data_IF_595196955045
#
_entry.id   IF_595196955045
#
_cell.length_a   1.000
_cell.length_b   1.000
_cell.length_c   1.000
_cell.angle_alpha   90.00
_cell.angle_beta   90.00
_cell.angle_gamma   90.00
#
_symmetry.space_group_name_H-M   'P 1'
#
loop_
_entity.id
_entity.type
_entity.pdbx_description
1 polymer ?
#
# COMPACT_ATOMS: atom_id res chain seq x y z
N UNK A 1 -20.94 13.81 -21.61
CA UNK A 1 -19.98 15.25 -21.42
C UNK A 1 -18.81 14.28 -21.37
N UNK A 2 -17.78 15.43 -22.59
CA UNK A 2 -16.49 14.84 -22.77
C UNK A 2 -15.65 14.23 -22.07
N UNK A 3 -15.10 12.95 -21.89
CA UNK A 3 -13.76 12.47 -20.85
C UNK A 3 -12.97 13.23 -20.65
N UNK A 4 -12.64 14.20 -21.85
CA UNK A 4 -11.25 15.13 -21.37
C UNK A 4 -12.31 16.27 -20.32
N UNK A 5 -13.38 16.75 -20.73
CA UNK A 5 -14.27 17.69 -19.72
C UNK A 5 -14.06 17.18 -18.49
N UNK A 6 -14.25 15.88 -17.97
CA UNK A 6 -14.00 15.39 -16.50
C UNK A 6 -12.76 15.16 -16.05
N UNK A 7 -11.74 14.49 -16.92
CA UNK A 7 -10.50 14.69 -16.56
C UNK A 7 -9.52 15.77 -15.92
N UNK A 8 -10.07 17.09 -16.90
CA UNK A 8 -9.50 18.57 -16.42
C UNK A 8 -10.24 18.98 -15.41
N UNK A 9 -11.12 19.00 -14.84
CA UNK A 9 -12.61 19.12 -14.02
C UNK A 9 -11.48 18.37 -12.63
N UNK A 10 -11.22 17.58 -12.62
CA UNK A 10 -10.12 16.94 -11.64
C UNK A 10 -8.91 16.79 -11.30
N UNK A 11 -8.40 17.16 -12.46
CA UNK A 11 -6.81 18.02 -12.35
C UNK A 11 -6.88 19.57 -11.62
N UNK A 12 -7.89 20.13 -11.94
CA UNK A 12 -8.34 21.21 -11.35
C UNK A 12 -8.51 21.25 -10.01
N UNK A 13 -9.40 20.67 -9.38
CA UNK A 13 -9.88 19.88 -7.98
C UNK A 13 -8.80 19.55 -7.20
N UNK A 14 -7.55 18.85 -8.23
CA UNK A 14 -6.34 18.42 -6.88
C UNK A 14 -5.13 19.68 -7.04
N UNK A 15 -5.45 20.83 -7.98
CA UNK A 15 -4.54 22.09 -7.98
C UNK A 15 -4.75 22.82 -6.94
N UNK A 16 -6.03 23.18 -6.80
CA UNK A 16 -6.48 23.65 -5.96
C UNK A 16 -6.73 23.19 -4.77
N UNK A 17 -6.62 21.94 -4.59
CA UNK A 17 -6.43 21.48 -3.04
C UNK A 17 -4.87 21.41 -2.44
N UNK A 18 -3.71 20.94 -3.70
CA UNK A 18 -2.63 21.44 -3.35
C UNK A 18 -2.73 22.84 -2.94
N UNK A 19 -2.74 23.99 -2.88
CA UNK A 19 -2.60 25.52 -3.53
C UNK A 19 -3.39 25.55 -1.86
N UNK A 20 -4.62 25.03 -1.71
CA UNK A 20 -5.49 25.94 0.01
C UNK A 20 -4.35 24.98 1.07
N UNK A 21 -3.69 23.90 0.83
CA UNK A 21 -3.08 22.95 1.93
C UNK A 21 -1.46 23.71 1.89
N UNK A 22 -1.55 24.37 0.96
CA UNK A 22 -0.24 25.22 0.84
C UNK A 22 -0.07 26.26 1.53
N UNK A 23 -1.28 27.12 1.61
CA UNK A 23 -1.66 28.48 2.48
C UNK A 23 -0.58 28.64 3.86
N UNK A 24 -1.41 27.65 5.04
CA UNK A 24 -0.79 27.60 6.22
C UNK A 24 0.36 27.58 6.72
N UNK A 25 1.12 26.48 5.75
CA UNK A 25 2.84 26.62 5.67
C UNK A 25 3.38 27.61 5.31
N UNK A 26 2.72 28.56 4.36
CA UNK A 26 3.10 29.59 3.93
C UNK A 26 2.97 31.02 4.35
N UNK A 27 1.98 31.06 5.35
CA UNK A 27 1.80 31.85 6.40
C UNK A 27 2.58 31.78 7.46
N UNK A 28 2.74 30.49 7.79
CA UNK A 28 4.02 29.70 8.85
C UNK A 28 5.38 30.65 8.58
N UNK A 29 5.61 30.32 7.10
CA UNK A 29 7.04 30.69 6.40
C UNK A 29 7.23 32.34 6.74
N UNK A 30 6.82 32.92 6.00
CA UNK A 30 6.40 34.43 6.20
C UNK A 30 6.36 35.56 7.44
N UNK A 31 5.14 35.04 8.10
CA UNK A 31 5.22 35.04 9.49
C UNK A 31 5.92 35.09 10.96
N UNK A 32 7.24 33.67 10.39
CA UNK A 32 7.65 33.55 11.34
C UNK A 32 9.24 32.97 10.51
N UNK A 33 9.08 31.78 10.21
CA UNK A 33 10.71 31.21 9.99
C UNK A 33 11.22 31.88 8.91
N UNK A 34 10.59 33.04 8.15
CA UNK A 34 11.71 33.64 7.22
C UNK A 34 12.57 34.55 7.54
N UNK A 35 12.02 35.06 9.42
CA UNK A 35 12.73 35.96 10.39
C UNK A 35 13.95 35.67 11.07
N UNK A 36 13.54 34.49 11.40
CA UNK A 36 14.67 33.32 12.06
C UNK A 36 15.73 32.41 10.92
N UNK A 37 15.91 32.74 10.17
CA UNK A 37 16.94 31.93 9.64
C UNK A 37 18.37 32.44 9.41
N UNK A 38 19.58 32.04 9.46
CA UNK A 38 20.62 32.82 9.50
C UNK A 38 20.71 33.90 8.52
N UNK A 39 20.43 33.35 7.52
CA UNK A 39 20.93 34.71 6.06
C UNK A 39 19.62 35.21 5.76
N UNK A 40 18.85 35.64 5.74
CA UNK A 40 17.46 36.29 4.79
C UNK A 40 17.68 36.17 3.98
N UNK A 41 17.30 35.36 2.85
CA UNK A 41 16.69 35.82 1.52
C UNK A 41 16.85 36.94 0.49
N UNK A 42 17.91 37.09 -0.32
CA UNK A 42 18.13 38.45 -0.75
C UNK A 42 16.90 38.63 -1.83
N UNK A 43 16.49 37.51 -2.34
CA UNK A 43 14.99 37.95 -3.62
C UNK A 43 14.16 37.07 -3.78
N UNK A 44 14.68 36.04 -4.57
CA UNK A 44 13.36 35.19 -4.55
C UNK A 44 13.28 33.58 -4.06
N UNK A 45 14.13 33.38 -3.10
CA UNK A 45 14.48 32.21 -2.00
C UNK A 45 13.55 31.77 -1.27
N UNK A 46 12.26 32.91 -0.46
CA UNK A 46 10.86 32.24 -0.01
C UNK A 46 10.30 31.69 -0.63
N UNK A 47 9.74 32.42 -1.75
CA UNK A 47 8.70 31.31 -2.98
C UNK A 47 9.53 30.22 -3.13
N UNK A 48 10.70 29.90 -3.44
CA UNK A 48 11.35 28.60 -3.62
C UNK A 48 11.11 27.66 -2.59
N UNK A 49 10.96 28.34 -0.87
CA UNK A 49 11.04 27.19 0.23
C UNK A 49 9.13 27.01 0.03
N UNK A 50 8.43 28.39 -0.63
CA UNK A 50 6.97 27.67 -0.69
C UNK A 50 6.53 26.88 -2.04
N UNK A 51 7.46 26.92 -3.05
CA UNK A 51 7.04 25.91 -4.25
C UNK A 51 7.25 24.40 -3.25
N UNK A 52 9.10 24.34 -2.79
CA UNK A 52 9.40 23.28 -2.42
C UNK A 52 8.51 22.19 -1.60
N UNK A 53 7.38 23.32 -0.63
CA UNK A 53 6.46 22.35 -0.11
C UNK A 53 5.46 22.03 -0.63
N UNK A 54 5.40 23.23 -1.76
CA UNK A 54 3.63 22.17 -2.87
C UNK A 54 4.34 21.50 -3.36
N UNK A 55 5.65 21.30 -4.36
CA UNK A 55 5.98 19.85 -4.63
C UNK A 55 6.33 18.45 -3.96
N UNK A 56 6.73 19.03 -2.73
CA UNK A 56 6.56 17.75 -1.76
C UNK A 56 5.44 17.40 -1.48
N UNK A 57 4.24 18.50 -1.21
CA UNK A 57 3.05 17.57 -0.71
C UNK A 57 2.07 16.77 -2.25
N UNK A 58 2.27 17.53 -3.20
CA UNK A 58 1.84 17.21 -4.30
C UNK A 58 2.38 15.59 -4.54
N UNK A 59 3.96 15.78 -4.30
CA UNK A 59 4.58 13.91 -4.14
C UNK A 59 3.81 13.07 -3.32
N UNK A 60 3.76 13.50 -2.32
CA UNK A 60 3.64 12.72 -0.74
C UNK A 60 1.64 12.14 -1.08
N UNK A 61 1.21 13.23 -2.01
CA UNK A 61 -0.15 13.55 -2.20
C UNK A 61 -0.80 12.31 -2.98
N UNK A 62 0.21 12.20 -4.15
CA UNK A 62 0.10 11.32 -4.98
C UNK A 62 0.70 9.51 -4.52
N UNK A 63 1.65 9.42 -3.62
CA UNK A 63 2.14 8.32 -2.87
C UNK A 63 0.87 7.52 -1.57
N UNK A 64 0.00 8.43 -1.24
CA UNK A 64 -1.08 8.34 -0.19
C UNK A 64 -2.32 8.23 -0.29
N UNK A 65 -2.36 8.56 -2.06
CA UNK A 65 -3.48 8.96 -2.37
C UNK A 65 -4.38 9.62 -2.09
N UNK A 66 -4.65 10.76 -1.95
CA UNK A 66 -4.92 11.78 -0.99
C UNK A 66 -5.82 12.17 -2.18
N UNK A 67 -5.53 12.50 -3.30
CA UNK A 67 -6.29 13.25 -4.15
C UNK A 67 -7.47 12.82 -5.40
N UNK A 68 -7.88 11.48 -4.84
CA UNK A 68 -8.54 10.08 -5.39
C UNK A 68 -9.89 10.43 -5.01
N UNK A 69 -10.61 11.79 -5.09
CA UNK A 69 -11.61 11.66 -4.09
C UNK A 69 -12.93 10.99 -4.68
N UNK A 70 -12.61 10.56 -6.03
CA UNK A 70 -13.86 9.70 -6.23
C UNK A 70 -13.53 8.24 -5.96
N UNK A 71 -12.78 7.62 -5.68
CA UNK A 71 -12.49 6.35 -5.06
C UNK A 71 -12.87 6.17 -3.74
N UNK A 72 -12.38 6.84 -3.20
CA UNK A 72 -12.69 6.71 -1.34
C UNK A 72 -13.58 7.79 -0.56
N UNK A 73 -13.54 7.25 0.29
CA UNK A 73 -14.25 8.78 1.75
C UNK A 73 -13.89 9.10 2.12
N UNK A 74 -14.60 10.38 2.55
CA UNK A 74 -14.13 11.76 3.14
C UNK A 74 -12.64 11.85 3.75
N UNK A 75 -13.52 10.80 4.98
CA UNK A 75 -12.18 10.06 6.15
C UNK A 75 -11.14 9.92 5.70
N UNK A 76 -10.73 8.68 4.50
CA UNK A 76 -9.68 8.34 3.56
C UNK A 76 -9.10 9.62 3.26
N UNK A 77 -9.61 10.62 2.68
CA UNK A 77 -9.12 11.48 1.80
C UNK A 77 -8.55 12.28 2.84
N UNK A 78 -8.90 12.75 3.69
CA UNK A 78 -8.29 14.01 5.11
C UNK A 78 -7.19 13.30 5.73
N UNK A 79 -7.68 12.01 6.05
CA UNK A 79 -6.53 10.97 6.70
C UNK A 79 -5.20 11.05 5.54
N UNK A 80 -5.13 10.62 4.65
CA UNK A 80 -3.94 10.72 3.31
C UNK A 80 -3.44 12.26 3.34
N UNK A 81 -4.55 12.92 3.12
CA UNK A 81 -3.91 14.32 3.02
C UNK A 81 -3.14 14.62 4.36
N UNK A 82 -3.52 14.14 5.28
CA UNK A 82 -2.91 14.72 6.94
C UNK A 82 -1.26 13.85 6.97
N UNK A 83 -1.08 12.65 6.54
CA UNK A 83 0.09 12.02 6.37
C UNK A 83 1.21 12.86 5.47
N UNK A 84 0.29 13.26 4.05
CA UNK A 84 1.33 14.21 3.38
C UNK A 84 1.73 15.26 3.51
N UNK A 85 0.85 16.29 4.27
CA UNK A 85 1.39 17.23 4.70
C UNK A 85 2.52 17.46 5.89
N UNK A 86 1.62 16.05 7.21
CA UNK A 86 3.22 15.71 7.67
C UNK A 86 4.47 15.74 7.34
N UNK A 87 4.38 14.53 6.37
CA UNK A 87 5.59 14.56 6.19
C UNK A 87 6.33 15.39 5.20
N UNK A 88 5.46 16.12 4.49
CA UNK A 88 6.10 17.42 3.90
C UNK A 88 6.50 18.29 4.66
N UNK A 89 5.77 18.73 5.75
CA UNK A 89 6.04 19.56 7.15
C UNK A 89 7.65 19.26 7.71
N UNK A 90 7.67 17.83 8.36
CA UNK A 90 8.86 17.03 8.73
C UNK A 90 9.96 17.46 7.90
N UNK A 91 10.09 16.98 6.27
CA UNK A 91 11.01 17.42 5.74
C UNK A 91 11.28 19.17 5.35
N UNK A 92 10.48 20.32 5.38
CA UNK A 92 10.83 21.36 5.54
C UNK A 92 11.38 21.70 6.76
N UNK A 93 10.54 21.57 7.85
CA UNK A 93 11.49 21.25 9.34
C UNK A 93 12.82 21.28 9.66
N UNK A 94 13.70 19.94 8.51
CA UNK A 94 14.34 19.68 8.17
C UNK A 94 15.32 20.76 7.49
N UNK A 95 14.76 21.13 6.36
CA UNK A 95 15.06 22.40 5.86
C UNK A 95 15.00 23.57 6.34
N UNK A 96 14.07 23.54 6.93
CA UNK A 96 14.69 25.20 8.09
C UNK A 96 15.51 25.19 8.96
N UNK A 97 15.80 24.16 9.60
CA UNK A 97 16.79 24.02 10.31
C UNK A 97 18.12 24.03 10.21
N UNK A 98 18.28 22.97 8.93
CA UNK A 98 19.14 23.79 8.14
C UNK A 98 20.16 24.94 7.68
N UNK A 99 18.86 26.21 7.40
CA UNK A 99 18.78 27.35 7.50
C UNK A 99 18.84 28.14 8.27
N UNK A 100 18.91 27.49 9.44
CA UNK A 100 18.91 27.98 10.95
C UNK A 100 20.29 27.70 11.34
N UNK A 101 20.84 28.77 12.16
CA UNK A 101 21.85 28.75 13.46
C UNK A 101 21.77 27.96 14.49
N UNK A 102 19.96 27.25 14.87
CA UNK A 102 19.82 27.19 16.32
C UNK A 102 18.65 26.63 15.89
N UNK A 103 18.14 24.99 16.71
CA UNK A 103 16.78 24.16 16.39
C UNK A 103 15.89 25.11 16.02
N UNK A 104 15.07 25.37 15.49
CA UNK A 104 13.77 26.06 15.01
C UNK A 104 12.74 25.74 16.26
N UNK A 105 11.92 26.44 16.30
CA UNK A 105 10.80 26.53 17.32
C UNK A 105 9.71 25.89 16.21
N UNK A 106 9.16 24.58 16.85
CA UNK A 106 8.51 23.62 16.34
C UNK A 106 6.68 24.28 16.89
N UNK A 107 6.42 24.78 17.38
CA UNK A 107 5.18 24.87 17.34
C UNK A 107 4.33 26.02 16.37
N UNK A 108 5.04 27.07 15.50
CA UNK A 108 4.57 27.54 14.42
C UNK A 108 4.10 26.52 13.24
N UNK A 109 5.44 25.25 12.93
CA UNK A 109 4.87 24.12 12.35
C UNK A 109 3.68 22.94 12.32
N UNK A 110 3.69 23.04 14.10
CA UNK A 110 2.37 22.62 14.21
C UNK A 110 0.85 22.80 13.77
N UNK A 111 1.02 24.57 14.63
CA UNK A 111 -0.08 25.43 13.83
C UNK A 111 -0.54 25.53 12.79
N UNK A 112 0.78 25.42 11.57
CA UNK A 112 0.67 25.09 10.16
C UNK A 112 -0.15 23.99 9.90
N UNK A 113 0.48 22.92 10.23
CA UNK A 113 0.37 21.53 10.53
C UNK A 113 -1.81 21.55 10.44
N UNK A 114 -1.86 21.81 11.57
CA UNK A 114 -3.58 21.80 12.05
C UNK A 114 -4.41 22.74 10.86
N UNK A 115 -3.72 23.94 10.69
CA UNK A 115 -4.10 25.00 9.58
C UNK A 115 -4.82 23.88 8.29
N UNK A 116 -3.84 23.21 7.85
CA UNK A 116 -3.56 22.42 6.84
C UNK A 116 -4.56 21.55 7.26
N UNK A 117 -4.80 20.47 8.06
CA UNK A 117 -5.76 19.60 8.41
C UNK A 117 -7.17 20.16 7.85
N UNK A 118 -7.54 21.01 8.68
CA UNK A 118 -8.63 22.18 8.91
C UNK A 118 -9.27 21.79 7.32
N UNK A 119 -8.36 22.92 6.50
CA UNK A 119 -8.34 23.24 5.07
C UNK A 119 -8.89 22.16 4.19
N UNK A 120 -7.84 20.70 4.54
CA UNK A 120 -7.65 19.61 3.84
C UNK A 120 -8.88 19.05 4.00
N UNK A 121 -9.74 19.00 5.20
CA UNK A 121 -10.93 18.48 5.67
C UNK A 121 -12.35 18.88 5.09
N UNK A 122 -12.35 20.82 5.13
CA UNK A 122 -13.10 21.18 4.60
C UNK A 122 -13.31 21.01 3.03
N UNK A 123 -12.48 21.11 2.42
CA UNK A 123 -11.78 20.79 0.77
C UNK A 123 -12.74 19.60 0.68
N UNK A 124 -11.87 18.80 1.15
CA UNK A 124 -12.34 17.31 1.11
C UNK A 124 -13.68 16.99 0.96
N UNK A 125 -14.30 17.94 1.86
CA UNK A 125 -15.46 17.33 1.96
C UNK A 125 -16.30 18.51 1.01
N UNK A 126 -16.28 19.33 0.67
CA UNK A 126 -16.60 20.30 -0.45
C UNK A 126 -16.88 20.07 -1.66
N UNK A 127 -15.41 19.58 -2.33
CA UNK A 127 -14.98 18.73 -3.55
C UNK A 127 -15.72 17.77 -3.51
N UNK A 128 -15.37 16.49 -2.67
CA UNK A 128 -16.38 15.32 -2.69
C UNK A 128 -17.80 15.97 -3.03
N UNK A 129 -18.89 16.73 -2.23
CA UNK A 129 -20.01 17.00 -2.64
C UNK A 129 -20.54 17.55 -4.26
N UNK A 130 -19.39 18.62 -4.33
CA UNK A 130 -19.27 18.97 -5.84
C UNK A 130 -19.20 18.42 -7.06
N UNK A 131 -18.39 17.35 -6.64
CA UNK A 131 -17.80 15.78 -7.42
C UNK A 131 -19.44 15.21 -7.63
N UNK A 132 -19.78 14.82 -6.85
CA UNK A 132 -21.09 13.66 -7.54
C UNK A 132 -22.00 14.06 -7.47
N UNK A 133 -22.38 15.78 -6.60
CA UNK A 133 -23.91 16.35 -8.20
C UNK A 133 -23.19 16.89 -9.29
N UNK A 134 -22.03 16.77 -9.78
CA UNK A 134 -21.95 17.26 -11.02
C UNK A 134 -21.66 15.94 -11.92
N UNK A 135 -21.09 14.98 -11.69
CA UNK A 135 -21.28 13.29 -12.08
C UNK A 135 -21.92 12.34 -11.73
N UNK A 136 -22.98 12.48 -12.31
CA UNK A 136 -24.05 11.02 -11.25
C UNK A 136 -22.91 9.70 -12.08
N UNK A 137 -23.90 9.06 -11.26
CA UNK A 137 -23.41 7.33 -11.24
C UNK A 137 -22.90 6.90 -12.57
N UNK A 138 -22.15 5.99 -12.65
CA UNK A 138 -21.59 5.63 -13.95
C UNK A 138 -22.67 4.15 -14.17
N UNK A 139 -23.03 4.30 -15.29
CA UNK A 139 -24.25 2.53 -15.15
C UNK A 139 -22.99 1.58 -15.48
N UNK A 140 -22.70 0.42 -14.79
CA UNK A 140 -21.96 -0.22 -14.54
C UNK A 140 -22.46 -1.68 -14.46
N UNK A 141 -21.88 -2.82 -15.47
CA UNK A 141 -22.02 -4.45 -15.38
C UNK A 141 -20.70 -5.00 -14.80
N UNK A 142 -21.08 -5.73 -14.08
CA UNK A 142 -20.20 -6.52 -13.41
C UNK A 142 -20.45 -8.15 -14.05
N UNK A 143 -19.56 -8.85 -14.88
CA UNK A 143 -19.17 -9.71 -15.71
C UNK A 143 -18.50 -10.87 -14.69
N UNK A 144 -18.77 -12.40 -14.05
CA UNK A 144 -17.82 -12.85 -13.50
C UNK A 144 -18.08 -14.11 -14.29
N UNK A 145 -17.09 -15.17 -13.68
CA UNK A 145 -16.88 -16.65 -14.24
C UNK A 145 -16.74 -17.85 -12.49
N UNK A 146 -15.33 -17.65 -12.46
CA UNK A 146 -15.47 -18.52 -11.48
C UNK A 146 -15.72 -17.37 -9.76
N UNK A 147 -15.56 -16.39 -9.97
CA UNK A 147 -15.30 -15.46 -8.88
C UNK A 147 -16.51 -14.66 -8.99
N UNK A 148 -17.52 -14.98 -8.27
CA UNK A 148 -18.82 -14.13 -7.67
C UNK A 148 -18.32 -13.00 -6.58
N UNK A 149 -19.10 -12.21 -6.42
CA UNK A 149 -19.48 -10.97 -5.13
C UNK A 149 -19.16 -10.14 -5.11
N UNK A 150 -18.44 -9.17 -6.60
CA UNK A 150 -17.74 -8.17 -6.96
C UNK A 150 -18.83 -6.96 -6.51
N UNK A 151 -19.84 -6.87 -6.86
CA UNK A 151 -20.67 -6.07 -6.59
C UNK A 151 -21.38 -6.16 -5.30
N UNK A 152 -21.46 -6.80 -4.37
CA UNK A 152 -21.41 -6.67 -2.64
C UNK A 152 -20.10 -5.38 -2.40
N UNK A 153 -18.92 -6.17 -2.77
CA UNK A 153 -17.56 -5.23 -2.66
C UNK A 153 -17.64 -3.62 -2.99
N UNK A 154 -18.92 -3.21 -4.23
CA UNK A 154 -18.70 -1.97 -4.25
C UNK A 154 -19.37 -1.16 -3.38
N UNK A 155 -20.64 -2.07 -2.93
CA UNK A 155 -21.25 -1.26 -2.19
C UNK A 155 -20.81 -1.29 -0.55
N UNK A 156 -19.95 -2.25 -0.22
CA UNK A 156 -19.84 -2.51 1.00
C UNK A 156 -18.28 -0.91 1.30
N UNK A 157 -17.47 -0.70 0.10
CA UNK A 157 -16.70 0.24 0.07
C UNK A 157 -17.11 1.34 -0.20
N UNK A 158 -18.49 1.80 -0.29
CA UNK A 158 -19.36 2.78 -0.68
C UNK A 158 -18.99 3.37 -1.71
N UNK A 159 -18.78 2.32 -2.79
CA UNK A 159 -18.52 3.30 -4.29
C UNK A 159 -20.11 3.57 -5.16
N UNK A 160 -21.10 3.09 -4.95
CA UNK A 160 -22.19 2.80 -5.10
C UNK A 160 -22.63 4.49 -5.69
N UNK A 161 -22.16 5.42 -4.91
CA UNK A 161 -21.99 7.01 -5.48
C UNK A 161 -21.21 7.12 -6.92
N UNK A 162 -20.64 6.23 -7.49
CA UNK A 162 -19.47 6.35 -8.41
C UNK A 162 -20.09 5.61 -9.48
N UNK A 163 -20.32 4.14 -8.70
CA UNK A 163 -20.65 3.02 -9.56
C UNK A 163 -22.19 2.41 -9.52
N UNK A 164 -22.84 2.95 -10.73
CA UNK A 164 -24.70 1.73 -10.05
C UNK A 164 -24.32 0.54 -11.16
N UNK A 165 -24.16 -0.42 -10.37
CA UNK A 165 -24.49 -1.63 -11.16
C UNK A 165 -25.94 -2.07 -11.74
N UNK A 166 -26.04 -2.25 -12.58
CA UNK A 166 -27.35 -2.19 -13.86
C UNK A 166 -26.80 -3.63 -14.14
N UNK A 167 -26.54 -4.22 -14.48
CA UNK A 167 -26.16 -5.58 -14.91
C UNK A 167 -25.15 -6.16 -14.37
N UNK A 168 -25.45 -7.85 -14.08
CA UNK A 168 -24.42 -8.80 -13.38
C UNK A 168 -24.71 -10.32 -14.46
N UNK A 169 -23.66 -10.27 -15.09
CA UNK A 169 -24.26 -11.34 -15.71
C UNK A 169 -22.56 -12.29 -15.99
N UNK A 170 -22.46 -13.71 -16.17
CA UNK A 170 -21.81 -14.58 -16.68
C UNK A 170 -21.27 -14.12 -18.09
N UNK A 171 -19.90 -14.72 -17.98
CA UNK A 171 -19.53 -14.20 -19.29
C UNK A 171 -19.55 -14.59 -20.52
N UNK A 172 -19.96 -16.35 -20.18
CA UNK A 172 -21.09 -16.76 -21.58
C UNK A 172 -22.16 -16.25 -22.06
N UNK A 173 -23.07 -15.90 -21.39
CA UNK A 173 -24.19 -14.66 -21.40
C UNK A 173 -24.24 -13.98 -21.75
N UNK A 174 -22.47 -12.77 -21.48
CA UNK A 174 -22.48 -11.38 -22.08
C UNK A 174 -21.69 -12.15 -23.43
N UNK A 175 -21.24 -12.79 -23.56
CA UNK A 175 -20.61 -13.39 -24.93
C UNK A 175 -21.92 -13.86 -26.26
N UNK A 176 -22.87 -14.33 -25.45
CA UNK A 176 -23.83 -14.64 -26.39
C UNK A 176 -25.04 -13.47 -26.80
N UNK A 177 -24.52 -12.55 -25.73
CA UNK A 177 -25.72 -11.18 -25.97
C UNK A 177 -24.61 -10.17 -25.75
N UNK A 178 -23.42 -9.37 -26.84
CA UNK A 178 -22.63 -8.04 -26.31
C UNK A 178 -23.70 -7.15 -25.90
N UNK A 179 -24.83 -7.01 -26.98
CA UNK A 179 -25.79 -5.44 -26.88
C UNK A 179 -26.41 -5.09 -25.43
N UNK A 180 -26.04 -6.43 -24.76
CA UNK A 180 -26.33 -5.93 -22.93
C UNK A 180 -25.53 -5.30 -22.31
N UNK A 181 -24.43 -4.43 -22.84
CA UNK A 181 -23.59 -3.71 -22.59
C UNK A 181 -23.59 -2.63 -23.50
N UNK A 182 -24.72 -2.33 -23.87
CA UNK A 182 -24.90 -0.93 -24.97
C UNK A 182 -25.41 -0.20 -23.34
N UNK A 183 -24.57 1.62 -23.66
CA UNK A 183 -25.87 2.35 -22.89
C UNK A 183 -24.42 1.95 -21.10
N UNK A 184 -23.72 1.04 -21.17
CA UNK A 184 -22.92 1.22 -19.92
C UNK A 184 -21.21 1.73 -19.63
N UNK A 185 -21.57 2.58 -19.42
CA UNK A 185 -20.01 3.30 -19.19
C UNK A 185 -18.65 2.59 -18.44
N UNK A 186 -19.24 1.63 -17.57
CA UNK A 186 -17.72 0.65 -16.71
C UNK A 186 -17.95 -0.34 -16.93
N UNK A 187 -17.37 -1.31 -17.16
CA UNK A 187 -17.49 -2.78 -16.94
C UNK A 187 -16.34 -3.26 -15.97
N UNK A 188 -16.59 -4.61 -14.53
CA UNK A 188 -16.09 -4.56 -13.94
C UNK A 188 -16.04 -6.45 -14.54
N UNK A 189 -14.39 -7.05 -14.38
CA UNK A 189 -14.10 -8.22 -15.34
C UNK A 189 -13.50 -8.91 -13.63
N UNK A 190 -14.18 -10.18 -13.47
CA UNK A 190 -13.91 -10.87 -12.29
C UNK A 190 -13.50 -12.29 -12.41
N UNK A 191 -12.34 -12.89 -12.78
CA UNK A 191 -12.43 -14.60 -12.32
C UNK A 191 -12.83 -14.81 -13.56
N UNK A 192 -12.68 -14.13 -15.16
CA UNK A 192 -13.00 -14.56 -16.69
C UNK A 192 -11.96 -14.89 -17.20
N UNK A 193 -12.44 -16.61 -17.89
CA UNK A 193 -10.94 -16.82 -18.74
C UNK A 193 -10.64 -16.01 -19.90
N UNK A 194 -9.15 -16.13 -20.25
CA UNK A 194 -8.07 -14.99 -21.20
C UNK A 194 -9.30 -15.12 -22.82
N UNK A 195 -9.83 -16.08 -23.06
CA UNK A 195 -10.45 -16.33 -24.60
C UNK A 195 -11.23 -15.16 -24.16
N UNK A 196 -13.01 -15.56 -23.60
CA UNK A 196 -14.05 -14.89 -23.58
C UNK A 196 -13.35 -13.28 -22.82
N UNK A 197 -12.79 -13.01 -22.07
CA UNK A 197 -12.24 -12.11 -21.11
C UNK A 197 -11.92 -10.81 -23.01
N UNK A 198 -10.85 -11.68 -23.91
CA UNK A 198 -10.49 -10.90 -25.39
C UNK A 198 -11.89 -10.43 -25.94
N UNK A 199 -12.65 -11.46 -25.89
CA UNK A 199 -14.18 -10.99 -26.85
C UNK A 199 -14.94 -9.86 -26.14
N UNK A 200 -14.99 -9.41 -25.18
CA UNK A 200 -15.11 -8.65 -24.07
C UNK A 200 -14.80 -6.93 -24.00
N UNK A 201 -13.15 -7.64 -23.92
CA UNK A 201 -12.19 -6.45 -24.02
C UNK A 201 -12.43 -5.66 -25.41
N UNK A 202 -12.30 -6.52 -26.47
CA UNK A 202 -12.15 -5.64 -28.07
C UNK A 202 -13.40 -4.84 -28.10
N UNK A 203 -14.62 -5.88 -27.63
CA UNK A 203 -15.95 -4.72 -27.54
C UNK A 203 -16.49 -3.32 -26.91
N UNK A 204 -15.78 -3.65 -25.28
CA UNK A 204 -15.51 -1.91 -24.10
C UNK A 204 -14.72 -1.56 -24.98
N UNK A 205 -13.26 -1.56 -25.59
CA UNK A 205 -12.86 -0.61 -26.58
C UNK A 205 -13.46 -0.11 -27.42
N UNK A 206 -13.98 -0.80 -28.55
CA UNK A 206 -14.56 -0.27 -29.85
C UNK A 206 -15.72 0.53 -29.12
N UNK A 207 -16.56 0.14 -28.55
CA UNK A 207 -17.52 1.03 -27.84
C UNK A 207 -17.45 2.27 -26.54
N UNK A 208 -15.67 2.36 -26.28
CA UNK A 208 -15.35 3.37 -25.53
C UNK A 208 -15.92 3.14 -24.20
N UNK A 209 -16.09 1.80 -23.57
CA UNK A 209 -16.61 1.48 -22.40
C UNK A 209 -15.30 1.15 -21.75
N UNK A 210 -15.11 1.87 -20.46
CA UNK A 210 -14.20 1.24 -19.50
C UNK A 210 -13.90 -0.01 -18.76
N UNK A 211 -12.98 -0.62 -19.09
CA UNK A 211 -13.10 -1.72 -18.56
C UNK A 211 -12.10 -2.00 -16.94
N UNK A 212 -12.25 -2.48 -15.77
CA UNK A 212 -11.60 -2.84 -15.29
C UNK A 212 -11.72 -4.50 -14.87
N UNK A 213 -10.14 -5.08 -14.93
CA UNK A 213 -9.93 -6.60 -14.75
C UNK A 213 -9.46 -6.76 -13.56
N UNK A 214 -9.59 -8.09 -12.47
CA UNK A 214 -8.84 -8.44 -11.58
C UNK A 214 -8.13 -9.49 -12.35
N UNK A 215 -6.99 -9.43 -12.40
CA UNK A 215 -5.94 -10.10 -13.51
C UNK A 215 -5.68 -11.33 -12.76
N UNK A 216 -5.41 -11.81 -13.71
CA UNK A 216 -4.94 -13.45 -13.00
C UNK A 216 -3.50 -13.66 -13.63
N UNK A 217 -2.80 -14.57 -12.53
CA UNK A 217 -1.85 -14.78 -12.15
C UNK A 217 -0.61 -14.74 -13.93
N UNK A 218 -1.19 -15.48 -14.99
CA UNK A 218 -0.73 -15.34 -16.55
C UNK A 218 -0.47 -13.74 -17.04
N UNK A 219 -2.18 -13.06 -16.01
CA UNK A 219 -1.83 -11.55 -16.82
C UNK A 219 -0.91 -11.09 -16.00
N UNK A 220 -1.01 -10.86 -15.25
CA UNK A 220 0.18 -10.47 -13.56
C UNK A 220 1.49 -10.66 -14.11
N UNK A 221 1.87 -11.85 -14.65
CA UNK A 221 3.43 -12.51 -15.38
C UNK A 221 3.51 -11.65 -16.66
N UNK A 222 2.45 -11.48 -17.53
CA UNK A 222 2.84 -10.82 -19.14
C UNK A 222 2.56 -9.18 -18.85
N UNK A 223 2.16 -8.37 -17.76
CA UNK A 223 2.35 -7.55 -17.33
C UNK A 223 4.14 -6.92 -17.48
N UNK A 224 4.98 -7.72 -16.91
CA UNK A 224 6.38 -7.02 -17.02
C UNK A 224 6.56 -7.93 -18.01
N UNK A 225 6.05 -8.43 -18.73
CA UNK A 225 6.97 -8.59 -20.12
C UNK A 225 7.46 -7.45 -21.32
N UNK A 226 9.04 -6.98 -21.51
CA UNK A 226 9.79 -6.24 -22.35
C UNK A 226 9.71 -6.97 -23.67
N UNK A 227 8.27 -5.27 -24.31
CA UNK A 227 8.30 -5.53 -26.15
C UNK A 227 9.52 -5.52 -26.45
N UNK A 228 9.45 -6.04 -27.41
CA UNK A 228 10.75 -6.30 -28.47
C UNK A 228 10.31 -6.45 -29.72
N UNK A 229 11.48 -6.27 -31.26
CA UNK A 229 10.88 -6.46 -32.25
C UNK A 229 11.76 -7.58 -33.06
N UNK A 230 11.89 -9.14 -33.11
CA UNK A 230 12.56 -9.89 -33.72
C UNK A 230 11.78 -10.49 -35.03
N UNK A 231 12.83 -10.89 -36.10
CA UNK A 231 11.66 -11.29 -36.62
C UNK A 231 11.33 -10.49 -37.86
N UNK A 232 11.05 -9.17 -37.40
CA UNK A 232 9.68 -8.46 -38.01
C UNK A 232 9.09 -8.41 -37.31
N UNK A 233 8.34 -9.08 -36.29
CA UNK A 233 7.16 -9.01 -35.08
C UNK A 233 7.37 -8.74 -34.46
N UNK A 234 6.45 -8.18 -33.43
CA UNK A 234 6.58 -7.73 -32.64
C UNK A 234 6.25 -9.02 -31.43
N UNK A 235 6.89 -8.96 -30.19
CA UNK A 235 7.21 -9.78 -29.24
C UNK A 235 7.14 -9.50 -27.96
N UNK A 236 6.46 -10.83 -27.24
CA UNK A 236 6.76 -10.33 -25.80
C UNK A 236 7.61 -10.77 -25.04
N UNK A 237 9.15 -10.49 -24.45
CA UNK A 237 9.54 -11.13 -23.66
C UNK A 237 9.40 -11.55 -22.19
N UNK A 238 9.12 -12.40 -21.97
CA UNK A 238 8.92 -12.96 -20.65
C UNK A 238 9.79 -14.08 -20.29
N UNK A 239 9.98 -13.08 -18.68
CA UNK A 239 11.58 -14.44 -18.06
C UNK A 239 11.29 -14.25 -16.59
N UNK A 240 11.99 -15.16 -15.64
CA UNK A 240 12.19 -14.76 -14.75
C UNK A 240 12.75 -13.34 -13.94
N UNK A 241 12.41 -13.21 -12.66
CA UNK A 241 12.64 -12.06 -12.08
C UNK A 241 14.08 -11.74 -12.43
N UNK A 242 14.50 -11.01 -13.34
CA UNK A 242 15.94 -10.31 -13.08
C UNK A 242 15.96 -8.70 -13.05
N UNK A 243 16.03 -8.16 -12.23
CA UNK A 243 15.84 -6.83 -12.68
C UNK A 243 17.49 -6.12 -12.58
N UNK A 244 17.29 -5.37 -13.35
CA UNK A 244 19.15 -4.35 -13.66
C UNK A 244 19.74 -4.67 -12.19
N UNK A 245 21.02 -4.62 -12.10
CA UNK A 245 22.04 -4.48 -11.15
C UNK A 245 21.72 -3.52 -10.34
N UNK A 246 21.77 -1.95 -11.47
CA UNK A 246 21.79 -0.74 -10.72
C UNK A 246 20.67 -0.58 -9.59
N UNK A 247 19.23 -1.35 -9.77
CA UNK A 247 18.02 -1.03 -9.23
C UNK A 247 18.40 -1.94 -7.82
N UNK A 248 19.20 -3.36 -8.17
CA UNK A 248 19.62 -4.42 -6.97
C UNK A 248 20.76 -3.66 -6.01
N UNK A 249 21.37 -2.96 -6.70
CA UNK A 249 22.58 -2.19 -5.59
C UNK A 249 21.39 -1.16 -4.91
N UNK A 250 20.87 -0.07 -5.47
CA UNK A 250 20.47 1.06 -4.77
C UNK A 250 19.34 0.60 -3.99
N UNK A 251 18.75 -0.48 -4.12
CA UNK A 251 17.94 -1.01 -2.75
C UNK A 251 18.62 -1.48 -1.84
N UNK A 252 19.61 -2.20 -2.08
CA UNK A 252 20.13 -2.57 -0.83
C UNK A 252 21.51 -1.33 -0.30
N UNK A 253 21.72 -0.49 -0.95
CA UNK A 253 22.12 0.20 -0.23
C UNK A 253 20.88 1.49 0.79
N UNK A 254 20.01 1.51 0.15
CA UNK A 254 18.65 1.93 1.00
C UNK A 254 18.06 1.09 2.12
N UNK A 255 18.22 -0.07 1.98
CA UNK A 255 17.74 -1.43 3.06
C UNK A 255 19.39 -0.94 4.02
N UNK A 256 20.24 -1.05 3.73
CA UNK A 256 21.45 -0.76 4.81
C UNK A 256 21.12 0.67 5.98
N UNK A 257 20.95 1.19 4.50
CA UNK A 257 20.76 2.96 5.36
C UNK A 257 19.90 3.02 6.21
N UNK A 258 18.61 2.69 5.54
CA UNK A 258 17.52 2.89 6.34
C UNK A 258 17.01 1.96 7.50
N UNK A 259 17.73 1.05 7.73
CA UNK A 259 17.83 -0.16 8.30
C UNK A 259 18.48 0.11 9.53
N UNK A 260 19.76 0.65 9.03
CA UNK A 260 20.88 1.18 10.20
C UNK A 260 20.54 2.73 11.04
N UNK A 261 20.02 3.28 10.36
CA UNK A 261 19.70 4.86 10.91
C UNK A 261 18.18 4.44 11.77
N UNK A 262 17.61 3.77 11.46
CA UNK A 262 16.08 3.04 12.15
C UNK A 262 16.10 2.36 13.19
N UNK A 263 17.71 1.30 13.88
CA UNK A 263 18.00 1.01 14.67
C UNK A 263 18.54 2.04 15.57
N UNK A 264 19.48 2.79 15.42
CA UNK A 264 19.67 3.87 15.98
C UNK A 264 18.70 4.49 16.73
N UNK A 265 17.85 5.48 15.96
CA UNK A 265 17.00 6.07 16.17
C UNK A 265 15.94 5.60 16.80
N UNK A 266 15.12 3.88 16.91
CA UNK A 266 14.72 3.20 17.59
C UNK A 266 15.48 2.40 18.85
N UNK A 267 16.62 2.56 19.20
CA UNK A 267 17.42 2.01 19.98
C UNK A 267 16.42 2.10 21.19
N UNK A 268 16.02 3.22 21.99
CA UNK A 268 15.33 3.42 23.21
C UNK A 268 14.27 2.61 23.26
N UNK A 269 13.21 2.21 22.14
CA UNK A 269 12.63 1.57 22.51
C UNK A 269 12.35 0.25 22.19
N UNK A 270 13.71 -0.38 21.74
CA UNK A 270 14.37 -1.38 21.80
C UNK A 270 14.92 -1.79 23.37
N UNK A 271 15.25 -1.22 23.74
CA UNK A 271 15.74 -1.34 25.67
C UNK A 271 14.41 -1.05 26.07
N UNK A 272 13.56 -0.14 26.22
CA UNK A 272 12.53 -0.07 26.97
C UNK A 272 11.41 -1.61 26.50
N UNK A 273 11.60 -2.29 25.09
CA UNK A 273 10.71 -3.16 25.10
C UNK A 273 11.37 -4.51 25.87
N UNK A 274 12.66 -4.26 25.41
CA UNK A 274 13.48 -5.94 25.97
C UNK A 274 13.29 -6.15 27.51
N UNK A 275 13.47 -4.92 28.16
CA UNK A 275 13.38 -4.76 29.81
C UNK A 275 11.83 -5.23 29.99
N UNK A 276 10.74 -4.73 29.49
CA UNK A 276 9.50 -4.96 29.63
C UNK A 276 8.68 -6.66 29.43
N UNK A 277 9.86 -7.07 28.09
CA UNK A 277 9.39 -8.42 27.80
C UNK A 277 10.02 -9.14 29.29
N UNK A 278 11.69 -9.07 29.56
CA UNK A 278 12.42 -9.68 30.25
C UNK A 278 11.52 -9.80 31.63
N UNK A 279 11.12 -8.39 32.26
CA UNK A 279 10.18 -8.52 33.80
C UNK A 279 8.68 -9.00 33.25
N UNK A 280 8.17 -9.50 32.47
CA UNK A 280 7.33 -10.00 32.41
C UNK A 280 6.82 -11.84 32.81
N UNK A 281 8.18 -12.89 31.78
CA UNK A 281 8.38 -13.48 32.39
C UNK A 281 9.72 -14.41 32.80
N UNK A 282 10.54 -13.57 32.55
CA UNK A 282 12.19 -13.63 32.78
C UNK A 282 12.55 -14.17 30.98
N UNK A 283 11.80 -14.76 30.32
CA UNK A 283 12.07 -16.13 29.36
C UNK A 283 13.06 -14.82 28.61
N UNK A 284 13.32 -15.54 27.26
CA UNK A 284 13.92 -15.05 26.28
C UNK A 284 13.37 -13.30 25.44
N UNK A 285 13.77 -12.79 25.12
CA UNK A 285 13.93 -10.88 24.65
C UNK A 285 13.27 -11.50 23.42
N UNK A 286 13.97 -12.03 22.41
CA UNK A 286 13.81 -12.30 21.03
C UNK A 286 13.13 -14.05 20.81
N UNK A 287 12.34 -13.68 19.84
CA UNK A 287 11.72 -14.96 19.24
C UNK A 287 12.53 -14.83 17.84
N UNK A 288 12.89 -16.16 17.41
CA UNK A 288 13.47 -16.71 15.87
C UNK A 288 12.48 -17.72 15.35
N UNK A 289 11.99 -17.59 13.76
CA UNK A 289 11.29 -18.33 13.57
C UNK A 289 11.92 -18.53 12.03
N UNK A 290 11.86 -19.61 11.20
CA UNK A 290 12.38 -20.38 9.92
C UNK A 290 11.23 -19.78 8.99
N UNK A 291 11.53 -19.30 8.13
CA UNK A 291 10.83 -18.35 7.01
C UNK A 291 11.43 -18.30 5.46
N UNK A 292 10.61 -18.40 4.47
CA UNK A 292 11.70 -18.59 3.20
C UNK A 292 11.75 -17.28 2.77
N UNK A 293 12.58 -17.19 2.00
CA UNK A 293 13.39 -15.79 1.26
C UNK A 293 13.51 -16.50 -0.29
N UNK A 294 13.94 -15.29 -1.14
CA UNK A 294 14.57 -15.58 -2.44
C UNK A 294 14.96 -17.25 -2.58
N UNK A 295 14.87 -17.56 -3.37
CA UNK A 295 15.21 -19.25 -3.87
C UNK A 295 14.42 -19.84 -3.33
N UNK A 296 13.55 -19.56 -2.29
CA UNK A 296 13.27 -20.65 -1.52
C UNK A 296 14.24 -21.05 -0.29
N UNK A 297 15.01 -20.18 -0.07
CA UNK A 297 15.84 -20.52 1.03
C UNK A 297 15.43 -19.90 2.19
N UNK A 298 15.73 -20.61 3.37
CA UNK A 298 15.13 -20.78 4.90
C UNK A 298 15.93 -19.66 5.84
N UNK A 299 15.60 -18.57 6.58
CA UNK A 299 16.08 -17.99 7.34
C UNK A 299 15.49 -17.86 8.55
N UNK A 300 16.10 -17.50 9.53
CA UNK A 300 15.70 -17.25 11.34
C UNK A 300 15.22 -16.02 11.11
N UNK A 301 13.88 -15.58 10.67
CA UNK A 301 13.36 -13.95 11.25
C UNK A 301 13.60 -13.24 12.87
N UNK A 302 13.96 -12.49 13.03
CA UNK A 302 13.48 -12.00 14.41
C UNK A 302 12.32 -11.06 14.77
N UNK A 303 11.83 -11.22 15.91
CA UNK A 303 10.75 -10.39 16.71
C UNK A 303 11.01 -10.50 17.82
N UNK A 304 10.44 -9.39 18.74
CA UNK A 304 10.46 -9.83 20.04
C UNK A 304 9.11 -10.48 20.20
N UNK A 305 9.71 -10.77 21.21
CA UNK A 305 8.68 -12.56 21.66
C UNK A 305 7.50 -11.25 22.66
N UNK A 306 6.04 -11.66 21.73
CA UNK A 306 4.92 -11.27 22.20
C UNK A 306 3.80 -12.24 22.56
N UNK A 307 4.26 -13.82 22.60
CA UNK A 307 3.69 -14.74 22.95
C UNK A 307 4.21 -15.24 24.52
N UNK A 308 3.71 -16.45 24.92
CA UNK A 308 4.22 -17.30 26.26
C UNK A 308 5.01 -18.18 25.77
N UNK A 309 6.04 -18.69 26.33
CA UNK A 309 7.39 -19.76 26.08
C UNK A 309 6.81 -20.75 25.66
N UNK A 310 5.74 -20.93 25.98
CA UNK A 310 4.86 -22.79 25.76
C UNK A 310 3.73 -22.33 24.69
N UNK A 311 3.82 -21.34 23.80
CA UNK A 311 2.66 -21.02 23.05
C UNK A 311 2.72 -22.14 21.71
N UNK A 312 4.17 -22.59 21.24
CA UNK A 312 3.47 -23.98 20.39
C UNK A 312 4.76 -25.14 20.83
N UNK A 313 4.39 -25.08 21.85
CA UNK A 313 4.99 -26.71 22.89
C UNK A 313 4.14 -27.96 21.76
N UNK A 314 2.59 -28.10 20.80
CA UNK A 314 2.85 -29.03 20.55
C UNK A 314 3.09 -28.70 19.08
N UNK A 315 3.91 -28.27 18.92
CA UNK A 315 4.41 -28.10 17.49
C UNK A 315 3.71 -27.70 16.38
N UNK A 316 2.79 -27.56 16.22
CA UNK A 316 1.64 -27.12 15.41
C UNK A 316 1.54 -25.72 14.93
N UNK A 317 2.14 -24.99 13.61
CA UNK A 317 2.06 -23.99 13.08
C UNK A 317 0.56 -23.59 12.61
N UNK A 318 0.10 -22.53 13.42
CA UNK A 318 -1.07 -21.58 13.81
C UNK A 318 -0.82 -20.41 13.27
N UNK A 319 -2.02 -20.29 12.82
CA UNK A 319 -2.27 -18.46 12.47
C UNK A 319 -2.79 -18.03 14.02
N UNK A 320 -2.35 -16.56 14.09
CA UNK A 320 -2.86 -16.02 15.71
C UNK A 320 -4.16 -16.10 15.36
N UNK A 321 -4.91 -15.80 16.50
CA UNK A 321 -6.62 -15.76 16.55
C UNK A 321 -6.81 -14.50 16.90
N UNK A 322 -6.12 -13.44 16.61
CA UNK A 322 -6.13 -11.89 16.86
C UNK A 322 -6.24 -11.85 18.12
N UNK A 323 -6.84 -10.83 18.94
CA UNK A 323 -7.17 -10.12 19.98
C UNK A 323 -7.11 -11.00 21.10
N UNK A 324 -8.35 -12.44 20.81
CA UNK A 324 -8.73 -13.20 22.00
C UNK A 324 -7.44 -14.28 21.91
N UNK A 325 -6.34 -14.50 21.70
CA UNK A 325 -5.10 -15.42 21.45
C UNK A 325 -4.65 -15.36 23.10
N UNK A 326 -4.71 -16.17 23.82
CA UNK A 326 -4.75 -16.65 24.62
C UNK A 326 -3.36 -16.76 25.20
N UNK A 327 -1.80 -16.93 24.11
CA UNK A 327 -0.73 -17.31 24.47
C UNK A 327 -0.16 -16.03 24.25
N UNK A 328 -0.84 -14.78 24.29
CA UNK A 328 -0.13 -13.28 23.80
C UNK A 328 -0.24 -12.80 25.79
N UNK A 329 0.79 -12.63 25.59
CA UNK A 329 1.49 -11.67 27.21
C UNK A 329 0.66 -10.36 27.20
N UNK A 330 0.31 -9.88 28.14
CA UNK A 330 0.17 -7.92 28.19
C UNK A 330 0.62 -7.50 27.42
N UNK A 331 2.10 -7.47 27.76
CA UNK A 331 2.98 -6.79 27.06
C UNK A 331 3.04 -7.22 25.73
N UNK A 332 2.98 -8.39 24.95
CA UNK A 332 2.58 -8.88 23.92
C UNK A 332 1.66 -8.23 23.34
N UNK A 333 0.75 -7.90 23.30
CA UNK A 333 -0.62 -7.11 23.05
C UNK A 333 -0.33 -5.66 23.10
N UNK A 334 0.71 -4.90 23.49
CA UNK A 334 0.68 -3.89 23.52
C UNK A 334 2.09 -3.58 22.04
N UNK A 335 3.05 -4.17 22.20
CA UNK A 335 3.78 -4.37 20.93
C UNK A 335 3.71 -4.59 19.61
N UNK A 336 2.80 -5.56 19.47
CA UNK A 336 1.63 -6.37 18.69
C UNK A 336 1.10 -5.47 17.85
N UNK A 337 -0.18 -4.29 18.43
CA UNK A 337 -0.61 -3.73 18.34
C UNK A 337 -0.29 -2.48 17.68
N UNK A 338 1.12 -1.79 18.16
CA UNK A 338 2.22 -0.95 17.82
C UNK A 338 2.97 -1.69 16.84
N UNK A 339 3.11 -2.64 16.34
CA UNK A 339 4.05 -3.35 15.02
C UNK A 339 5.44 -3.38 15.57
N UNK A 340 5.51 -2.67 17.17
CA UNK A 340 7.11 -3.28 17.78
C UNK A 340 7.31 -4.44 17.99
N UNK A 341 6.83 -5.24 17.72
CA UNK A 341 7.36 -6.32 18.02
C UNK A 341 8.10 -7.03 16.52
N UNK A 342 7.74 -6.56 15.36
CA UNK A 342 8.48 -6.87 14.13
C UNK A 342 9.86 -5.80 13.71
N UNK A 343 10.05 -5.02 14.92
CA UNK A 343 11.30 -3.98 14.87
C UNK A 343 12.82 -5.10 14.59
N UNK A 344 12.78 -5.93 15.52
CA UNK A 344 14.25 -6.41 15.45
C UNK A 344 14.82 -7.59 13.92
N UNK A 345 13.53 -6.84 13.02
CA UNK A 345 13.56 -7.74 11.45
C UNK A 345 14.48 -6.51 10.45
N UNK A 346 14.77 -5.57 11.57
CA UNK A 346 15.68 -4.46 10.43
C UNK A 346 17.19 -5.00 10.73
N UNK A 347 17.71 -6.32 11.65
CA UNK A 347 18.86 -6.74 12.08
C UNK A 347 18.94 -7.92 11.07
N UNK A 348 17.64 -8.60 10.41
CA UNK A 348 17.37 -9.52 9.30
C UNK A 348 17.97 -8.45 7.67
N UNK A 349 17.13 -7.37 7.83
CA UNK A 349 17.78 -6.66 6.79
C UNK A 349 19.10 -6.36 6.53
N UNK A 350 19.76 -5.66 7.89
CA UNK A 350 20.91 -5.33 7.74
C UNK A 350 21.81 -6.85 7.16
N UNK A 351 21.38 -7.99 7.81
CA UNK A 351 22.15 -9.36 7.16
C UNK A 351 21.92 -9.88 5.92
N UNK A 352 21.40 -8.77 5.23
CA UNK A 352 20.72 -9.30 3.59
C UNK A 352 19.95 -10.43 3.61
N UNK A 353 19.24 -11.17 4.92
CA UNK A 353 18.42 -12.61 4.78
C UNK A 353 16.89 -11.83 4.13
N UNK A 354 16.63 -10.14 4.21
CA UNK A 354 15.63 -9.89 4.32
C UNK A 354 15.51 -8.26 3.37
N UNK A 355 14.91 -7.76 2.82
CA UNK A 355 15.01 -6.19 2.38
C UNK A 355 13.82 -5.46 2.89
N UNK A 356 13.52 -4.18 3.30
CA UNK A 356 12.53 -3.89 3.41
C UNK A 356 11.35 -3.91 2.37
N UNK A 357 11.55 -3.91 1.39
CA UNK A 357 10.36 -3.95 1.03
C UNK A 357 10.47 -5.55 -0.29
N UNK A 358 9.25 -6.41 0.24
CA UNK A 358 9.23 -7.52 -0.90
C UNK A 358 7.78 -7.87 -0.54
N UNK A 359 7.79 -9.67 -1.04
CA UNK A 359 6.66 -10.48 -0.97
C UNK A 359 7.05 -10.92 0.61
N UNK A 360 5.98 -11.10 1.61
CA UNK A 360 6.06 -11.43 2.60
C UNK A 360 6.63 -12.30 3.20
N UNK A 361 7.64 -13.00 4.00
CA UNK A 361 7.83 -14.29 4.13
C UNK A 361 7.38 -15.26 5.02
N UNK A 362 6.87 -16.13 4.65
CA UNK A 362 5.57 -16.96 5.06
C UNK A 362 7.01 -18.49 5.61
N UNK A 363 6.32 -19.18 5.87
CA UNK A 363 6.29 -20.57 6.97
C UNK A 363 6.74 -21.27 5.83
N UNK A 364 7.55 -22.05 6.35
CA UNK A 364 7.78 -23.57 5.09
C UNK A 364 6.96 -23.94 4.57
N UNK A 365 6.37 -24.59 6.11
CA UNK A 365 4.59 -25.88 6.00
C UNK A 365 3.51 -25.01 5.68
N UNK A 366 3.42 -23.97 5.34
CA UNK A 366 2.39 -22.98 5.61
C UNK A 366 2.85 -23.04 4.03
N UNK A 367 3.66 -22.24 3.49
CA UNK A 367 4.04 -22.15 1.58
C UNK A 367 3.77 -23.28 1.40
N UNK A 368 4.33 -24.65 1.90
CA UNK A 368 4.22 -26.08 1.01
C UNK A 368 2.86 -26.42 0.87
N UNK A 369 1.56 -26.21 1.88
CA UNK A 369 0.27 -26.36 1.67
C UNK A 369 -0.51 -25.85 0.74
N UNK A 370 -0.04 -24.28 0.98
CA UNK A 370 -0.06 -22.95 -0.37
C UNK A 370 0.08 -24.10 -1.94
N UNK A 371 1.48 -24.34 -2.32
CA UNK A 371 2.26 -25.01 -3.21
C UNK A 371 1.41 -26.60 -3.83
N UNK A 372 0.58 -27.33 -2.48
CA UNK A 372 0.09 -28.38 -3.38
C UNK A 372 -1.42 -27.64 -4.02
N UNK A 373 -2.51 -26.65 -3.60
CA UNK A 373 -3.11 -26.33 -3.60
C UNK A 373 -2.98 -25.36 -5.14
N UNK A 374 -2.02 -24.80 -5.02
CA UNK A 374 -1.83 -23.45 -6.03
C UNK A 374 0.19 -23.63 -6.36
N UNK A 375 0.51 -24.41 -6.97
CA UNK A 375 1.46 -24.51 -7.48
C UNK A 375 2.37 -23.59 -7.91
N UNK A 376 1.90 -22.21 -8.41
CA UNK A 376 2.72 -21.20 -8.84
C UNK A 376 2.33 -20.06 -7.69
N UNK A 377 2.12 -20.51 -5.89
CA UNK A 377 2.51 -19.57 -5.12
C UNK A 377 4.13 -19.44 -4.85
N UNK A 378 4.73 -20.65 -5.05
CA UNK A 378 5.99 -20.66 -5.04
C UNK A 378 6.85 -19.28 -6.42
N UNK A 379 6.36 -18.99 -7.01
CA UNK A 379 6.49 -17.68 -7.91
C UNK A 379 6.98 -16.81 -7.52
N UNK A 380 6.42 -16.49 -6.03
CA UNK A 380 6.39 -15.42 -4.92
C UNK A 380 8.41 -15.37 -5.00
N UNK A 381 8.74 -16.71 -4.66
CA UNK A 381 10.03 -16.65 -4.31
C UNK A 381 11.35 -16.12 -5.28
N UNK A 382 10.88 -15.50 -6.04
CA UNK A 382 11.83 -14.96 -7.35
C UNK A 382 12.76 -13.82 -6.43
N UNK A 383 11.89 -12.89 -5.94
CA UNK A 383 12.12 -11.66 -5.35
C UNK A 383 12.67 -12.35 -3.63
N UNK A 384 13.45 -11.82 -3.27
CA UNK A 384 14.06 -11.10 -2.05
C UNK A 384 12.70 -10.68 -0.99
N UNK A 385 12.36 -11.31 0.18
CA UNK A 385 11.40 -11.39 1.19
C UNK A 385 11.23 -10.00 1.89
N UNK A 386 10.46 -9.12 1.92
CA UNK A 386 10.44 -8.13 2.58
C UNK A 386 9.84 -7.37 3.85
N UNK A 387 10.34 -6.67 4.69
CA UNK A 387 9.68 -6.27 5.85
C UNK A 387 8.23 -5.80 5.54
N UNK A 388 7.98 -5.29 4.38
CA UNK A 388 6.70 -4.64 4.07
C UNK A 388 6.55 -5.26 2.61
N UNK A 389 5.27 -5.15 1.68
CA UNK A 389 5.07 -5.25 0.35
C UNK A 389 3.55 -5.21 -0.05
N UNK A 390 4.08 -5.29 -1.36
CA UNK A 390 2.12 -4.78 -2.32
C UNK A 390 1.16 -5.12 -1.17
N UNK A 391 1.27 -6.91 -0.83
CA UNK A 391 0.27 -7.35 -0.56
C UNK A 391 0.11 -6.93 1.07
N UNK A 392 0.75 -6.82 1.65
CA UNK A 392 0.62 -6.32 3.37
C UNK A 392 0.03 -4.68 3.22
N UNK A 393 0.54 -3.89 2.17
CA UNK A 393 0.16 -2.71 1.88
C UNK A 393 -0.97 -2.45 0.96
N UNK A 394 -1.64 -3.12 0.36
CA UNK A 394 -3.03 -3.20 -0.50
C UNK A 394 -4.16 -4.16 -0.23
N UNK A 395 -3.42 -5.11 0.08
CA UNK A 395 -4.66 -6.12 0.90
C UNK A 395 -4.74 -6.26 2.14
N UNK A 396 -6.05 -6.93 2.18
CA UNK A 396 -6.33 -6.64 4.26
C UNK A 396 -6.01 -8.62 4.67
N UNK A 397 -6.64 -8.42 5.73
CA UNK A 397 -6.04 -9.92 6.48
C UNK A 397 -6.87 -10.87 5.94
N UNK A 398 -7.79 -10.85 5.70
CA UNK A 398 -8.56 -11.69 4.85
C UNK A 398 -8.09 -11.92 3.11
N UNK A 399 -7.54 -11.38 2.67
CA UNK A 399 -6.82 -11.57 2.04
C UNK A 399 -6.58 -12.94 1.26
N UNK A 400 -6.88 -13.56 0.12
CA UNK A 400 -6.94 -14.85 -0.18
C UNK A 400 -5.62 -15.18 -0.78
N UNK A 401 -5.27 -16.54 -0.39
CA UNK A 401 -3.60 -16.48 -0.65
C UNK A 401 -3.44 -15.90 -2.28
N UNK A 402 -4.33 -16.32 -3.28
CA UNK A 402 -4.61 -16.41 -4.57
C UNK A 402 -4.15 -14.64 -5.05
N UNK A 403 -4.81 -13.89 -4.06
CA UNK A 403 -4.50 -12.34 -4.12
C UNK A 403 -3.37 -11.86 -3.85
N UNK A 404 -2.93 -12.41 -3.00
CA UNK A 404 -1.46 -12.46 -1.93
C UNK A 404 -0.73 -12.39 -2.80
N UNK A 405 -0.74 -13.64 -3.76
CA UNK A 405 0.22 -14.03 -4.92
C UNK A 405 0.09 -13.29 -6.34
N UNK A 406 -0.60 -12.88 -6.62
CA UNK A 406 -1.32 -11.98 -7.37
C UNK A 406 -0.72 -10.38 -7.03
N UNK A 407 -1.11 -9.91 -5.89
CA UNK A 407 -0.16 -8.77 -5.27
C UNK A 407 1.27 -8.84 -5.51
N UNK A 408 1.63 -9.73 -5.19
CA UNK A 408 3.12 -10.13 -4.92
C UNK A 408 4.03 -10.09 -6.15
N UNK A 409 3.22 -11.19 -7.07
CA UNK A 409 3.52 -11.11 -8.68
C UNK A 409 3.50 -9.42 -9.21
N UNK A 410 2.41 -8.60 -8.86
CA UNK A 410 2.12 -7.52 -9.61
C UNK A 410 3.58 -6.68 -8.88
N UNK A 411 4.20 -6.71 -8.14
CA UNK A 411 5.65 -5.71 -7.51
C UNK A 411 6.43 -6.51 -7.96
N UNK A 412 6.90 -7.88 -8.69
CA UNK A 412 7.80 -8.84 -9.10
C UNK A 412 7.76 -8.25 -10.51
N UNK A 413 6.91 -8.05 -11.20
CA UNK A 413 6.76 -7.74 -12.75
C UNK A 413 7.31 -6.42 -12.73
N UNK A 414 7.48 -5.34 -11.79
CA UNK A 414 7.72 -3.92 -12.14
C UNK A 414 8.64 -3.45 -10.99
N UNK A 415 9.85 -4.08 -10.93
CA UNK A 415 10.59 -3.44 -10.05
C UNK A 415 10.94 -1.73 -10.13
N UNK A 416 11.00 -1.08 -9.34
CA UNK A 416 11.51 0.18 -9.56
C UNK A 416 11.85 0.58 -8.31
N UNK A 417 12.50 1.63 -7.53
CA UNK A 417 12.95 2.41 -6.32
C UNK A 417 11.81 3.03 -6.27
N UNK A 418 11.01 3.84 -7.08
CA UNK A 418 10.18 4.38 -7.14
C UNK A 418 8.99 4.29 -6.27
N UNK A 419 8.55 2.59 -6.64
CA UNK A 419 7.73 1.50 -6.26
C UNK A 419 8.06 1.44 -4.85
N UNK A 420 9.09 0.98 -4.49
CA UNK A 420 9.54 0.73 -3.23
C UNK A 420 9.10 1.88 -2.50
N UNK A 421 9.70 3.18 -3.11
CA UNK A 421 9.50 4.21 -1.62
C UNK A 421 7.73 4.52 -1.54
N UNK A 422 7.00 4.23 -2.70
CA UNK A 422 5.78 4.11 -1.95
C UNK A 422 5.27 2.80 -1.37
N UNK A 423 5.69 1.96 -1.33
CA UNK A 423 5.06 0.63 -0.32
C UNK A 423 5.55 1.44 0.95
N UNK A 424 7.15 1.92 0.82
CA UNK A 424 7.54 2.41 2.51
C UNK A 424 6.66 3.59 3.14
N UNK A 425 6.41 4.52 2.08
CA UNK A 425 5.58 5.52 2.75
C UNK A 425 3.91 5.29 2.79
N UNK A 426 3.38 4.14 2.33
CA UNK A 426 2.00 3.48 2.22
C UNK A 426 1.91 2.90 3.11
N UNK A 427 3.23 1.87 3.78
CA UNK A 427 2.78 1.24 4.91
C UNK A 427 2.64 1.78 6.43
N UNK A 428 3.86 3.30 6.64
CA UNK A 428 3.00 3.86 7.34
C UNK A 428 1.76 4.81 7.81
N UNK A 429 0.85 4.59 6.46
CA UNK A 429 -0.41 4.88 6.02
C UNK A 429 -0.99 3.79 7.29
N UNK A 430 -0.45 2.72 6.90
CA UNK A 430 -1.31 1.62 7.35
C UNK A 430 -1.15 0.83 8.62
N UNK A 431 0.25 1.69 9.41
CA UNK A 431 0.11 1.06 10.72
C UNK A 431 -0.67 1.97 11.83
N UNK A 432 -1.25 2.74 11.28
CA UNK A 432 -2.27 3.79 11.82
C UNK A 432 -3.86 3.43 11.54
N UNK A 433 -3.96 2.43 10.65
CA UNK A 433 -5.01 2.00 10.60
C UNK A 433 -5.62 0.52 10.64
N UNK A 434 -6.94 0.40 11.92
CA UNK A 434 -7.28 -0.52 13.16
C UNK A 434 -7.66 -1.81 11.88
N UNK A 435 -7.87 -1.74 10.83
CA UNK A 435 -8.69 -2.91 10.37
C UNK A 435 -7.29 -3.67 9.84
N UNK A 436 -5.82 -3.31 9.99
CA UNK A 436 -4.43 -4.23 9.38
C UNK A 436 -4.19 -5.40 10.10
N UNK A 437 -5.05 -4.91 11.31
CA UNK A 437 -4.76 -5.81 12.63
C UNK A 437 -5.62 -6.85 13.40
N UNK A 438 -6.81 -7.30 12.30
CA UNK A 438 -7.95 -8.09 12.93
C UNK A 438 -7.44 -9.37 12.34
N UNK A 439 -7.47 -10.14 13.29
CA UNK A 439 -7.36 -11.77 12.93
C UNK A 439 -8.11 -12.65 11.86
N UNK A 440 -7.33 -14.15 11.90
CA UNK A 440 -8.73 -14.57 11.72
C UNK A 440 -9.46 -15.13 12.44
N UNK A 441 -10.91 -15.41 11.59
CA UNK A 441 -12.25 -16.30 12.17
C UNK A 441 -11.75 -17.63 13.29
N UNK A 442 -11.90 -18.04 14.67
CA UNK A 442 -11.86 -19.14 15.64
C UNK A 442 -11.94 -20.44 14.40
N UNK A 443 -10.90 -20.88 14.41
CA UNK A 443 -11.25 -22.19 14.14
C UNK A 443 -10.25 -22.44 12.35
N UNK A 444 -9.97 -21.19 12.17
CA UNK A 444 -9.20 -21.41 10.27
C UNK A 444 -7.69 -21.73 10.84
N UNK A 445 -7.28 -22.79 10.24
CA UNK A 445 -5.79 -23.15 10.25
C UNK A 445 -5.03 -22.19 9.13
N UNK A 446 -5.60 -21.99 7.80
CA UNK A 446 -4.98 -21.43 6.84
C UNK A 446 -5.72 -20.45 6.45
N UNK A 447 -5.93 -19.34 5.25
CA UNK A 447 -6.87 -18.57 4.71
C UNK A 447 -7.60 -19.48 3.84
N UNK A 448 -7.25 -20.42 3.08
CA UNK A 448 -7.47 -21.23 2.12
C UNK A 448 -9.01 -21.96 2.75
N UNK A 449 -9.04 -22.21 4.40
CA UNK A 449 -10.65 -22.56 4.93
C UNK A 449 -11.28 -21.55 4.78
N UNK A 450 -11.85 -20.77 4.62
CA UNK A 450 -13.06 -19.49 4.50
C UNK A 450 -13.23 -19.79 3.19
N UNK A 451 -14.46 -20.92 2.75
CA UNK A 451 -15.38 -20.90 1.77
C UNK A 451 -15.16 -20.77 -0.06
N UNK A 452 -14.89 -21.90 -0.78
CA UNK A 452 -15.09 -22.00 -2.12
C UNK A 452 -16.34 -21.45 -1.95
N UNK A 453 -17.00 -19.95 -2.41
CA UNK A 453 -17.88 -19.85 -3.14
C UNK A 453 -18.01 -18.34 -3.83
#
# INVERSE_FOLDING_TARGET
MTRFRHDLILRLVKIMDAVLVTIPFALCWYLYYAKHIASPFYAKGDYLVVALFFVLFIMFGRVYDAFLMSMYRISEIVYAQFLAAAVSDFIMYVVIWLLSKHLPNILPGVVALVGQLVLAAVWARSAHHAYFKTFPPQATAVIYDTRQGLEKLIGQYGLDGKYKVVATATAAECIENLSMLDGINTVFISGVHSHDRNIILKYCVENNITMFVIPRIGDTIMSGAHHMHMFHLPMLRVGRYNPQPEYLFIKRLLDIVISAAALIILSPIFLVTAIAIKATDHGPVFYKQTRLTKDGKEFGILKFRSMRVDAEKDGVARLSSGEHDDRITPVGKVIRACRVDELPQLINILRGELSIVGPRPERPEIAAQYCEEMPEFSLRLQAKAGLTGYAQVYGKYNTTPYDKLTMDLMYIAHPSIIEDLKIMFATVKILFMPESTEGVSEGQTTAMSGENH
#
